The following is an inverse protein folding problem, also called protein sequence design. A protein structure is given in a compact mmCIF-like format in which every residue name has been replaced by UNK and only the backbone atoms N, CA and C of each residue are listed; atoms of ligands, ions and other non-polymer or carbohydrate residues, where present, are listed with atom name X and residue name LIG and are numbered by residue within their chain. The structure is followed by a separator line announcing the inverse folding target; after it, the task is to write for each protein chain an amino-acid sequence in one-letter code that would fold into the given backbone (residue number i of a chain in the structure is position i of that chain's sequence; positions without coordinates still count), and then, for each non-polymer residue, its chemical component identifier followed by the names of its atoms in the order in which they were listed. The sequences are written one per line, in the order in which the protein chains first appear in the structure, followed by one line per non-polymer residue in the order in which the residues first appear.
data_IF_768922357811
#
_entry.id   IF_768922357811
#
_cell.length_a   1.000
_cell.length_b   1.000
_cell.length_c   1.000
_cell.angle_alpha   90.00
_cell.angle_beta   90.00
_cell.angle_gamma   90.00
#
_symmetry.space_group_name_H-M   'P 1'
#
loop_
_entity.id
_entity.type
_entity.pdbx_description
1 polymer ?
#
# COMPACT_ATOMS: atom_id res chain seq x y z
N UNK A 1 -9.30 4.55 22.56
CA UNK A 1 -9.34 4.86 21.08
C UNK A 1 -10.64 5.61 20.55
N UNK A 2 -10.18 6.97 19.94
CA UNK A 2 -11.34 7.57 19.42
C UNK A 2 -11.91 6.96 18.13
N UNK A 3 -13.36 6.92 18.51
CA UNK A 3 -14.05 6.13 17.36
C UNK A 3 -15.25 7.09 16.33
N UNK A 4 -14.44 9.16 16.78
CA UNK A 4 -14.83 10.25 15.84
C UNK A 4 -14.60 9.70 14.47
N UNK A 5 -13.40 9.37 14.16
CA UNK A 5 -13.25 8.88 12.30
C UNK A 5 -13.80 8.04 11.90
N UNK A 6 -15.00 6.89 12.36
CA UNK A 6 -15.97 6.04 12.24
C UNK A 6 -17.14 7.34 11.84
N UNK A 7 -17.46 7.96 12.82
CA UNK A 7 -18.41 8.71 12.54
C UNK A 7 -18.20 9.78 11.19
N UNK A 8 -17.10 10.16 11.09
CA UNK A 8 -16.59 10.94 9.58
C UNK A 8 -17.29 10.05 8.74
N UNK A 9 -15.89 8.76 8.45
CA UNK A 9 -16.39 8.29 7.35
C UNK A 9 -18.51 7.74 7.10
N UNK A 10 -18.70 7.99 8.06
CA UNK A 10 -20.43 7.43 7.97
C UNK A 10 -20.81 8.99 7.50
N UNK A 11 -20.71 9.91 7.97
CA UNK A 11 -21.20 11.48 7.71
C UNK A 11 -20.98 10.93 5.82
N UNK A 12 -19.47 10.91 5.44
CA UNK A 12 -19.42 10.74 4.20
C UNK A 12 -20.00 9.52 3.32
N UNK A 13 -20.52 8.98 3.66
CA UNK A 13 -21.13 7.99 3.19
C UNK A 13 -22.62 8.38 2.97
N UNK A 14 -23.26 8.64 3.86
CA UNK A 14 -24.27 9.15 3.75
C UNK A 14 -24.53 10.48 2.75
N UNK A 15 -23.55 11.41 2.89
CA UNK A 15 -23.15 12.42 1.51
C UNK A 15 -23.21 12.05 -0.09
N UNK A 16 -22.68 10.86 0.23
CA UNK A 16 -22.12 10.20 -1.01
C UNK A 16 -23.50 9.32 -1.53
N UNK A 17 -24.51 8.46 -0.81
CA UNK A 17 -25.51 7.89 -0.97
C UNK A 17 -24.84 6.72 -0.75
N UNK A 18 -24.20 6.34 -0.23
CA UNK A 18 -23.75 4.92 0.05
C UNK A 18 -24.86 3.92 0.93
N UNK A 19 -24.80 2.90 0.45
CA UNK A 19 -25.65 1.53 0.77
C UNK A 19 -25.53 1.70 2.26
N UNK A 20 -26.63 1.43 3.15
CA UNK A 20 -26.02 0.72 4.54
C UNK A 20 -24.47 -0.62 4.58
N UNK A 21 -24.35 -1.51 3.70
CA UNK A 21 -23.57 -2.50 3.44
C UNK A 21 -22.32 -1.46 3.13
N UNK A 22 -21.89 -0.58 2.55
CA UNK A 22 -20.96 -0.02 1.73
C UNK A 22 -20.65 0.59 3.31
N UNK A 23 -21.50 1.00 3.88
CA UNK A 23 -20.81 1.70 5.38
C UNK A 23 -20.67 1.20 6.25
N UNK A 24 -21.38 -0.14 6.97
CA UNK A 24 -20.93 -0.89 7.57
C UNK A 24 -19.31 -1.82 7.04
N UNK A 25 -19.84 -1.84 5.94
CA UNK A 25 -18.15 -2.20 5.40
C UNK A 25 -16.66 -1.26 5.38
N UNK A 26 -17.32 -0.13 4.97
CA UNK A 26 -16.00 0.61 5.51
C UNK A 26 -15.72 0.91 7.08
N UNK A 27 -16.69 1.10 8.00
CA UNK A 27 -16.51 0.85 9.14
C UNK A 27 -15.85 -0.02 9.83
N UNK A 28 -16.31 -1.93 9.70
CA UNK A 28 -15.29 -2.90 9.57
C UNK A 28 -14.03 -2.55 9.18
N UNK A 29 -13.79 -2.31 8.51
CA UNK A 29 -12.13 -2.03 7.46
C UNK A 29 -11.52 -0.79 8.38
N UNK A 30 -11.99 0.28 9.19
CA UNK A 30 -11.87 1.48 9.60
C UNK A 30 -11.67 1.31 11.00
N UNK A 31 -11.87 -0.20 11.58
CA UNK A 31 -11.69 -0.27 12.86
C UNK A 31 -10.53 -1.11 13.12
N UNK A 32 -9.41 -0.56 14.28
CA UNK A 32 -7.93 -1.70 14.63
C UNK A 32 -7.35 -0.66 15.44
N UNK A 33 -5.83 -1.16 15.11
CA UNK A 33 -4.77 -0.41 15.98
C UNK A 33 -4.97 0.90 15.02
N UNK A 34 -4.68 2.33 15.59
CA UNK A 34 -4.83 3.41 14.92
C UNK A 34 -3.26 3.56 14.47
N UNK A 35 -2.45 3.37 14.75
CA UNK A 35 -1.07 3.32 14.89
C UNK A 35 -0.56 2.99 13.07
N UNK A 36 -0.88 2.35 12.47
CA UNK A 36 -0.89 2.02 11.08
C UNK A 36 -1.95 2.02 9.96
N UNK A 37 -1.92 2.81 9.56
CA UNK A 37 -3.15 2.68 8.18
C UNK A 37 -2.76 1.82 7.23
N UNK A 38 -3.53 1.28 6.13
CA UNK A 38 -3.12 0.72 4.82
C UNK A 38 -4.29 1.70 4.31
N UNK A 39 -4.20 2.22 3.36
CA UNK A 39 -4.76 3.48 2.17
C UNK A 39 -4.82 2.80 0.65
N UNK A 40 -5.81 1.87 0.44
CA UNK A 40 -6.32 1.60 -0.64
C UNK A 40 -7.12 2.56 -1.93
N UNK A 41 -7.42 2.00 -3.18
CA UNK A 41 -6.89 3.44 -4.36
C UNK A 41 -8.99 3.28 -3.97
N UNK A 42 -10.01 2.28 -3.99
CA UNK A 42 -11.80 2.47 -3.90
C UNK A 42 -11.93 1.07 -3.45
N UNK A 43 -13.44 1.15 -2.65
CA UNK A 43 -13.55 -0.40 -2.56
C UNK A 43 -14.07 -1.26 -3.82
N UNK A 44 -14.19 -1.98 -3.93
CA UNK A 44 -15.15 -2.73 -5.21
C UNK A 44 -16.34 -2.80 -4.60
N UNK A 45 -17.20 -3.46 -6.12
CA UNK A 45 -18.22 -3.11 -6.38
C UNK A 45 -19.06 -3.86 -5.30
N UNK A 46 -18.63 -4.89 -4.68
CA UNK A 46 -19.97 -5.84 -3.99
C UNK A 46 -19.80 -5.31 -2.42
N UNK A 47 -19.04 -3.81 -2.25
CA UNK A 47 -19.22 -3.45 -0.87
C UNK A 47 -20.50 -2.42 -0.59
N UNK A 48 -20.68 -2.17 -1.84
CA UNK A 48 -22.39 -1.96 -1.48
C UNK A 48 -23.38 -3.29 -1.42
N UNK A 49 -23.27 -4.23 -1.42
CA UNK A 49 -23.97 -5.42 -2.10
C UNK A 49 -24.06 -6.55 -0.80
N UNK A 50 -22.83 -6.90 -0.30
CA UNK A 50 -22.19 -8.00 0.53
C UNK A 50 -21.87 -7.36 1.42
N UNK A 51 -21.91 -8.24 3.12
CA UNK A 51 -21.62 -7.99 4.06
C UNK A 51 -20.42 -8.12 4.07
N UNK A 52 -19.62 -7.57 5.19
CA UNK A 52 -18.16 -7.46 5.78
C UNK A 52 -17.14 -8.71 5.43
N UNK A 53 -18.19 -10.06 5.58
CA UNK A 53 -17.37 -11.35 5.51
C UNK A 53 -17.36 -11.66 4.44
N UNK A 54 -18.47 -11.69 3.35
CA UNK A 54 -18.87 -11.90 2.14
C UNK A 54 -17.62 -11.52 1.21
N UNK A 55 -18.16 -9.54 1.33
CA UNK A 55 -16.96 -8.73 0.76
C UNK A 55 -15.32 -9.23 0.94
N UNK A 56 -15.12 -9.42 2.07
CA UNK A 56 -13.35 -9.97 2.06
C UNK A 56 -13.18 -10.93 1.74
N UNK A 57 -14.24 -12.29 1.82
CA UNK A 57 -13.53 -13.36 1.45
C UNK A 57 -13.89 -13.47 0.35
N UNK A 58 -14.47 -12.79 -0.72
CA UNK A 58 -14.27 -12.56 -2.50
C UNK A 58 -13.42 -11.62 -3.04
N UNK A 59 -13.06 -10.72 -2.06
CA UNK A 59 -11.65 -9.30 -2.51
C UNK A 59 -10.23 -9.96 -2.70
N UNK A 60 -9.74 -10.41 -3.66
CA UNK A 60 -8.22 -10.78 -3.63
C UNK A 60 -7.31 -9.63 -3.05
N UNK A 61 -7.61 -8.38 -3.26
CA UNK A 61 -6.61 -7.25 -2.63
C UNK A 61 -7.12 -7.61 -1.10
N UNK A 62 -8.04 -7.71 -0.59
CA UNK A 62 -8.02 -7.72 0.97
C UNK A 62 -7.34 -9.04 1.24
N UNK A 63 -7.32 -10.16 0.73
CA UNK A 63 -6.69 -11.16 1.13
C UNK A 63 -5.15 -10.98 0.87
N UNK A 64 -4.80 -10.49 -0.22
CA UNK A 64 -3.40 -10.44 -0.14
C UNK A 64 -2.43 -9.09 1.33
N UNK A 65 -3.60 -8.14 1.48
CA UNK A 65 -2.97 -7.27 2.44
C UNK A 65 -3.31 -8.20 3.49
N UNK A 66 -4.07 -9.21 4.15
CA UNK A 66 -4.46 -9.61 5.06
C UNK A 66 -2.76 -10.73 5.26
N UNK A 67 -2.51 -11.39 4.24
CA UNK A 67 -1.23 -12.14 4.06
C UNK A 67 0.01 -11.60 4.14
N UNK A 68 0.03 -10.20 3.73
CA UNK A 68 1.29 -9.50 3.71
C UNK A 68 1.31 -8.54 4.93
N UNK A 69 0.39 -7.86 5.75
CA UNK A 69 0.41 -8.06 7.41
C UNK A 69 0.90 -8.77 7.98
N UNK A 70 -0.15 -10.19 8.36
CA UNK A 70 0.80 -11.19 8.68
C UNK A 70 1.98 -11.90 8.53
N UNK A 71 2.43 -11.73 7.50
CA UNK A 71 3.98 -12.03 7.10
C UNK A 71 4.72 -10.90 7.82
N UNK A 72 4.79 -9.55 7.62
CA UNK A 72 5.53 -8.49 8.40
C UNK A 72 5.22 -8.14 9.42
N UNK A 73 4.41 -8.72 9.81
CA UNK A 73 3.90 -8.13 11.42
C UNK A 73 4.28 -9.67 12.18
N UNK A 74 4.75 -10.98 11.70
CA UNK A 74 4.78 -12.22 12.34
C UNK A 74 3.42 -12.23 13.37
N UNK A 75 2.54 -12.16 12.64
CA UNK A 75 1.11 -12.70 12.87
C UNK A 75 0.02 -12.14 14.06
N UNK A 76 1.04 -11.13 14.22
CA UNK A 76 0.29 -9.76 15.13
C UNK A 76 -0.51 -9.08 14.78
N UNK A 77 -0.40 -8.62 13.60
CA UNK A 77 -1.23 -8.10 12.08
C UNK A 77 -2.15 -8.42 11.19
N UNK A 78 -3.09 -7.92 10.84
CA UNK A 78 -4.09 -8.66 10.17
C UNK A 78 -4.86 -7.79 9.28
N UNK A 79 -6.16 -8.02 8.20
CA UNK A 79 -7.15 -7.11 8.16
C UNK A 79 -8.15 -6.90 9.43
N UNK A 80 -8.36 -7.64 10.16
CA UNK A 80 -9.40 -7.45 11.21
C UNK A 80 -9.10 -6.61 12.42
N UNK A 81 -7.70 -5.90 12.81
CA UNK A 81 -7.12 -5.40 13.45
C UNK A 81 -6.04 -4.00 13.26
N UNK A 82 -5.81 -4.11 11.67
CA UNK A 82 -5.84 -2.76 10.91
C UNK A 82 -6.28 -2.17 10.45
N UNK A 83 -6.32 -0.75 10.70
CA UNK A 83 -6.81 0.01 10.23
C UNK A 83 -6.60 0.25 8.56
N UNK A 84 -8.03 -0.34 7.52
CA UNK A 84 -8.00 0.22 6.27
C UNK A 84 -9.10 1.41 5.51
N UNK A 85 -8.09 1.52 4.69
CA UNK A 85 -9.23 2.98 4.12
C UNK A 85 -9.22 2.72 3.11
N UNK A 86 -10.01 3.33 1.94
CA UNK A 86 -9.96 3.83 0.90
C UNK A 86 -10.07 5.41 0.20
N UNK A 87 -8.80 5.24 -0.38
CA UNK A 87 -8.62 7.20 -0.90
C UNK A 87 -10.05 7.49 -1.15
N UNK A 88 -10.85 7.36 -1.88
CA UNK A 88 -11.93 7.26 -2.63
C UNK A 88 -13.07 6.30 -2.21
N UNK A 89 -13.53 6.49 -0.89
CA UNK A 89 -14.49 5.43 0.41
C UNK A 89 -16.05 6.04 -0.24
N UNK A 90 -16.72 4.61 -0.52
CA UNK A 90 -17.99 4.65 -1.24
C UNK A 90 -18.21 4.91 -2.76
N UNK A 91 -16.86 4.74 -3.32
CA UNK A 91 -16.56 5.06 -4.65
C UNK A 91 -16.30 4.11 -5.35
N UNK A 92 -16.67 2.98 -5.76
CA UNK A 92 -16.52 1.48 -6.77
C UNK A 92 -16.48 2.35 -8.32
N UNK A 93 -16.04 1.46 -8.65
CA UNK A 93 -15.98 1.69 -10.33
C UNK A 93 -16.92 1.71 -10.68
N UNK A 94 -18.03 0.33 -10.42
CA UNK A 94 -19.58 0.66 -10.99
C UNK A 94 -20.38 1.71 -11.01
N UNK A 95 -20.28 2.42 -9.55
CA UNK A 95 -20.99 3.56 -9.19
C UNK A 95 -20.85 5.12 -10.19
N UNK A 96 -19.38 5.04 -10.55
CA UNK A 96 -18.47 5.44 -11.29
C UNK A 96 -18.65 5.67 -12.43
N UNK A 97 -18.88 4.41 -13.23
CA UNK A 97 -19.46 4.23 -14.59
C UNK A 97 -21.21 4.49 -14.48
N UNK A 98 -21.66 5.05 -13.67
CA UNK A 98 -22.98 4.91 -14.00
C UNK A 98 -23.61 6.86 -14.03
N UNK A 99 -22.37 7.03 -13.66
CA UNK A 99 -21.95 8.77 -13.60
C UNK A 99 -22.21 10.05 -13.94
N UNK A 100 -22.15 10.78 -14.73
CA UNK A 100 -21.88 12.09 -15.89
C UNK A 100 -20.35 12.15 -15.37
N UNK A 101 -18.71 13.07 -15.89
CA UNK A 101 -18.01 13.33 -15.74
C UNK A 101 -17.88 14.72 -14.72
N UNK A 102 -19.61 15.45 -14.49
CA UNK A 102 -19.22 16.20 -13.57
C UNK A 102 -19.81 16.10 -12.21
N UNK A 103 -20.66 14.93 -12.17
CA UNK A 103 -21.06 13.94 -10.99
C UNK A 103 -19.77 13.80 -10.26
N UNK A 104 -19.11 12.66 -11.06
CA UNK A 104 -18.00 11.84 -11.01
C UNK A 104 -16.75 12.91 -10.09
N UNK A 105 -16.91 13.73 -11.13
CA UNK A 105 -15.62 14.50 -10.23
C UNK A 105 -15.80 15.10 -9.11
N UNK A 106 -17.02 15.69 -9.06
CA UNK A 106 -17.87 16.40 -7.78
C UNK A 106 -17.65 15.49 -6.75
N UNK A 107 -18.21 13.84 -6.74
CA UNK A 107 -18.34 12.75 -5.54
C UNK A 107 -16.80 12.47 -5.60
N UNK A 108 -15.97 12.05 -6.25
CA UNK A 108 -14.68 11.97 -5.81
C UNK A 108 -13.98 12.93 -4.84
N UNK A 109 -14.20 14.13 -5.31
CA UNK A 109 -13.94 15.21 -4.62
C UNK A 109 -14.50 15.11 -2.70
N UNK A 110 -15.64 14.49 -2.68
CA UNK A 110 -15.92 14.47 -1.57
C UNK A 110 -15.74 13.46 -0.97
N UNK A 111 -15.70 12.26 -1.59
CA UNK A 111 -15.01 10.85 -0.81
C UNK A 111 -13.52 11.19 -0.39
N UNK A 112 -12.79 12.37 -1.08
CA UNK A 112 -10.92 12.40 -0.83
C UNK A 112 -11.14 13.16 0.61
N UNK A 113 -11.96 14.21 0.91
CA UNK A 113 -12.16 15.03 1.68
C UNK A 113 -12.74 14.13 2.82
N UNK A 114 -13.24 13.55 2.68
CA UNK A 114 -14.05 12.50 4.08
C UNK A 114 -12.75 11.64 4.17
N UNK A 115 -12.02 11.35 3.46
CA UNK A 115 -10.55 10.41 3.29
C UNK A 115 -9.84 11.17 4.84
N UNK A 116 -8.81 12.31 3.91
CA UNK A 116 -8.02 13.02 4.62
C UNK A 116 -8.52 13.85 5.66
N UNK A 117 -10.32 13.62 6.28
CA UNK A 117 -10.60 14.33 7.51
C UNK A 117 -10.66 13.03 8.32
N UNK A 118 -10.77 11.76 7.90
CA UNK A 118 -10.76 10.68 9.08
C UNK A 118 -9.63 10.42 9.29
N UNK A 119 -8.38 10.65 8.65
CA UNK A 119 -6.59 10.20 9.06
C UNK A 119 -6.30 11.68 9.69
N UNK A 120 -7.09 12.19 9.37
CA UNK A 120 -6.54 13.35 10.27
C UNK A 120 -6.78 13.78 11.66
N UNK A 121 -8.13 12.73 12.22
CA UNK A 121 -8.70 12.58 13.26
C UNK A 121 -7.64 11.26 13.93
N UNK A 122 -7.64 10.52 12.84
CA UNK A 122 -6.80 9.10 13.50
C UNK A 122 -5.78 9.72 14.02
N UNK A 123 -4.53 10.18 13.44
CA UNK A 123 -2.96 11.06 13.66
C UNK A 123 -2.27 9.34 13.72
N UNK A 124 -2.25 8.60 12.35
CA UNK A 124 -1.32 7.36 12.60
C UNK A 124 0.30 7.83 12.68
N UNK A 125 0.63 7.01 12.94
CA UNK A 125 2.66 7.40 12.88
C UNK A 125 2.89 6.81 11.45
N UNK A 126 2.12 5.55 10.67
CA UNK A 126 3.15 4.97 9.64
C UNK A 126 1.25 5.08 8.69
N UNK A 127 1.29 5.52 6.93
CA UNK A 127 0.63 5.11 6.27
C UNK A 127 1.05 4.25 5.28
N UNK A 128 0.51 3.21 5.03
CA UNK A 128 0.94 2.59 3.56
C UNK A 128 0.11 2.76 2.67
N UNK A 129 0.59 3.53 1.08
CA UNK A 129 -0.43 3.82 0.41
C UNK A 129 -0.02 2.94 -0.68
N UNK A 130 -1.43 2.05 -0.51
CA UNK A 130 -1.19 0.92 -1.65
C UNK A 130 -2.12 1.51 -3.30
N UNK A 131 -1.37 2.38 -3.71
CA UNK A 131 -1.43 3.21 -5.16
C UNK A 131 -0.66 2.86 -6.05
N UNK A 132 -0.47 2.22 -7.45
CA UNK A 132 0.34 2.07 -8.11
C UNK A 132 -0.14 2.97 -9.28
N UNK A 133 -0.37 4.02 -9.67
CA UNK A 133 -0.31 4.93 -10.96
C UNK A 133 0.49 5.54 -11.78
N UNK A 134 1.44 4.75 -12.32
CA UNK A 134 2.28 5.87 -13.27
C UNK A 134 1.67 7.28 -13.72
N UNK A 135 2.45 8.01 -13.26
CA UNK A 135 1.51 9.18 -13.66
C UNK A 135 1.31 9.62 -14.93
N UNK A 136 -0.04 9.71 -15.44
CA UNK A 136 -0.67 9.99 -16.57
C UNK A 136 0.11 10.93 -17.45
N UNK A 137 0.28 11.13 -18.46
CA UNK A 137 1.04 12.42 -19.22
C UNK A 137 0.37 13.66 -18.81
N UNK A 138 -0.97 13.63 -18.38
CA UNK A 138 -1.66 14.66 -18.47
C UNK A 138 -1.29 16.03 -17.26
N UNK A 139 -0.47 15.86 -16.56
CA UNK A 139 0.32 17.16 -15.93
C UNK A 139 -0.64 17.51 -14.26
N UNK A 140 -1.36 16.34 -13.91
CA UNK A 140 -2.09 16.46 -13.23
C UNK A 140 -1.32 16.29 -11.74
N UNK A 141 -0.58 16.83 -10.76
CA UNK A 141 0.11 16.77 -9.84
C UNK A 141 -0.13 15.25 -8.98
N UNK A 142 0.88 14.59 -9.23
CA UNK A 142 0.70 13.69 -8.16
C UNK A 142 0.30 13.96 -6.75
N UNK A 143 -0.98 13.49 -6.62
CA UNK A 143 -1.38 13.82 -5.10
C UNK A 143 -0.41 13.35 -4.14
N UNK A 144 -0.79 13.47 -3.13
CA UNK A 144 0.40 12.94 -1.48
C UNK A 144 -0.19 11.69 -1.09
N UNK A 145 -1.23 11.17 -2.21
CA UNK A 145 -1.39 9.99 -2.01
C UNK A 145 -1.08 8.92 -2.89
N UNK A 146 -0.71 9.59 -4.24
CA UNK A 146 -0.33 8.55 -5.15
C UNK A 146 1.11 8.05 -5.11
N UNK A 147 1.52 6.44 -5.69
CA UNK A 147 2.44 5.92 -5.47
C UNK A 147 2.59 5.40 -6.80
N UNK A 148 3.68 4.85 -7.06
CA UNK A 148 4.56 4.49 -8.36
C UNK A 148 5.41 2.95 -7.96
N UNK A 149 6.09 2.20 -9.56
CA UNK A 149 6.74 1.55 -8.78
C UNK A 149 8.00 1.68 -8.45
N UNK A 150 8.83 3.00 -8.99
CA UNK A 150 9.87 3.74 -8.99
C UNK A 150 10.21 4.32 -7.31
N UNK A 151 9.04 4.54 -6.88
CA UNK A 151 9.11 5.22 -5.31
C UNK A 151 8.86 3.66 -4.39
N UNK A 152 7.73 2.71 -5.07
CA UNK A 152 7.82 1.48 -4.25
C UNK A 152 8.66 1.26 -2.87
N UNK A 153 8.58 1.53 -1.50
CA UNK A 153 9.49 1.49 -0.48
C UNK A 153 9.75 2.33 -0.23
N UNK A 154 10.23 3.36 -0.97
CA UNK A 154 10.60 4.58 -0.22
C UNK A 154 9.41 4.78 0.63
N UNK A 155 9.84 6.00 1.38
CA UNK A 155 8.90 6.65 2.35
C UNK A 155 9.84 7.81 2.53
N UNK A 156 8.61 9.24 3.31
CA UNK A 156 8.62 10.40 3.76
C UNK A 156 8.05 10.46 4.76
N UNK A 157 8.30 11.73 5.70
CA UNK A 157 7.73 12.25 6.48
C UNK A 157 6.63 13.63 6.07
N UNK A 158 5.38 12.97 6.22
CA UNK A 158 4.41 14.20 5.79
C UNK A 158 3.54 15.06 6.95
N UNK A 159 3.33 16.08 6.78
CA UNK A 159 2.85 17.03 7.45
C UNK A 159 1.28 16.88 7.39
N UNK A 160 0.68 16.19 8.58
CA UNK A 160 -0.98 16.45 8.20
C UNK A 160 -1.89 17.87 8.60
N UNK A 161 -3.06 17.93 7.96
CA UNK A 161 -4.03 19.36 8.00
C UNK A 161 -4.04 20.00 9.64
N UNK A 162 -3.67 19.00 10.19
CA UNK A 162 -3.65 19.40 11.53
C UNK A 162 -2.52 19.29 12.69
N UNK A 163 -1.35 19.11 11.41
CA UNK A 163 -0.12 19.32 11.54
C UNK A 163 0.54 18.09 12.44
N UNK A 164 -0.03 17.10 13.02
CA UNK A 164 0.28 16.07 12.95
C UNK A 164 1.14 15.33 11.88
N UNK A 165 2.85 14.70 12.22
CA UNK A 165 3.55 14.81 11.34
C UNK A 165 3.45 12.75 11.65
N UNK A 166 3.45 12.15 10.43
CA UNK A 166 3.75 10.30 10.02
C UNK A 166 4.72 10.25 9.11
N UNK A 167 4.45 8.57 8.61
CA UNK A 167 5.41 8.47 7.91
C UNK A 167 4.66 7.84 6.47
N UNK A 168 4.84 7.69 5.66
CA UNK A 168 4.19 7.54 4.29
C UNK A 168 5.28 6.42 3.69
N UNK A 169 4.64 5.57 3.62
CA UNK A 169 5.09 4.79 2.98
C UNK A 169 5.03 4.04 1.62
N UNK A 170 5.36 4.41 0.46
CA UNK A 170 5.10 4.14 -0.92
C UNK A 170 4.95 2.53 -1.26
N UNK A 171 3.57 2.22 -1.66
CA UNK A 171 3.40 1.31 -2.45
C UNK A 171 2.51 0.77 -3.54
N UNK A 172 2.77 -0.31 -4.18
CA UNK A 172 1.90 -0.35 -5.16
C UNK A 172 0.58 -1.33 -4.78
N UNK A 173 -0.54 -0.73 -5.53
CA UNK A 173 -1.75 -1.69 -5.23
C UNK A 173 -1.29 -2.87 -5.35
N UNK A 174 -1.99 -4.21 -4.65
CA UNK A 174 -2.36 -5.60 -4.34
C UNK A 174 -3.17 -6.09 -6.20
N UNK A 175 -3.67 -5.19 -6.82
CA UNK A 175 -3.78 -5.97 -7.77
C UNK A 175 -3.12 -5.68 -9.10
N UNK A 176 -1.76 -4.57 -8.69
CA UNK A 176 -1.41 -4.56 -9.91
C UNK A 176 -0.51 -5.42 -10.29
N UNK A 177 -0.09 -6.43 -9.44
CA UNK A 177 1.03 -7.52 -9.91
C UNK A 177 -0.08 -8.77 -10.40
N UNK A 178 -0.90 -8.92 -9.79
CA UNK A 178 -2.11 -9.87 -9.84
C UNK A 178 -3.17 -9.95 -11.43
N UNK A 179 -2.63 -8.58 -11.89
CA UNK A 179 -3.47 -8.21 -13.65
C UNK A 179 -2.14 -8.87 -14.40
N UNK A 180 -0.93 -9.09 -13.87
CA UNK A 180 0.15 -9.81 -15.05
C UNK A 180 -0.13 -10.92 -15.01
N UNK A 181 -0.41 -11.41 -16.35
CA UNK A 181 -0.93 -12.92 -16.87
C UNK A 181 0.53 -13.86 -16.51
N UNK A 182 0.31 -14.97 -16.45
CA UNK A 182 1.05 -15.95 -15.98
C UNK A 182 2.19 -15.87 -17.23
N UNK A 183 1.68 -16.22 -18.20
CA UNK A 183 2.22 -16.11 -19.88
C UNK A 183 3.28 -14.97 -20.65
N UNK A 184 2.67 -13.30 -19.08
CA UNK A 184 3.21 -12.38 -20.41
C UNK A 184 4.55 -11.57 -19.63
N UNK A 185 4.79 -12.62 -18.12
CA UNK A 185 5.99 -12.02 -17.28
C UNK A 185 5.77 -12.37 -15.77
N UNK A 186 5.87 -13.95 -15.56
CA UNK A 186 5.26 -14.85 -14.01
C UNK A 186 6.68 -14.28 -12.87
N UNK A 187 7.65 -14.22 -13.89
CA UNK A 187 8.98 -13.10 -12.69
C UNK A 187 8.77 -11.76 -12.36
N UNK A 188 8.20 -11.14 -13.37
CA UNK A 188 7.98 -9.46 -13.02
C UNK A 188 6.76 -9.82 -11.82
N UNK A 189 5.83 -10.64 -11.97
CA UNK A 189 4.53 -10.81 -10.91
C UNK A 189 5.20 -11.31 -9.59
N UNK A 190 6.18 -12.33 -9.71
CA UNK A 190 6.97 -12.33 -8.17
C UNK A 190 7.56 -11.35 -7.71
N UNK A 191 8.62 -10.26 -8.62
CA UNK A 191 9.60 -9.54 -7.99
C UNK A 191 8.48 -7.98 -7.91
N UNK A 192 7.83 -8.23 -8.19
CA UNK A 192 6.30 -7.21 -8.02
C UNK A 192 5.93 -7.21 -6.64
N UNK A 193 5.43 -8.97 -6.30
CA UNK A 193 4.73 -8.80 -5.19
C UNK A 193 5.83 -8.84 -3.96
N UNK A 194 6.88 -9.31 -4.08
CA UNK A 194 8.12 -9.06 -3.10
C UNK A 194 8.23 -8.12 -3.04
N UNK A 195 8.49 -7.01 -4.21
CA UNK A 195 8.22 -5.01 -3.26
C UNK A 195 7.35 -5.03 -2.66
N UNK A 196 6.39 -5.55 -3.01
CA UNK A 196 4.85 -4.83 -2.67
C UNK A 196 5.00 -5.30 -0.97
N UNK A 197 5.48 -6.92 -0.29
CA UNK A 197 5.85 -7.47 1.02
C UNK A 197 6.87 -6.81 1.34
N UNK A 198 7.84 -6.07 0.85
CA UNK A 198 8.71 -5.54 1.94
C UNK A 198 8.32 -3.94 2.01
N UNK A 199 7.33 -3.27 1.61
CA UNK A 199 6.71 -1.98 2.14
C UNK A 199 6.07 -2.06 3.50
N UNK A 200 5.79 -3.44 3.06
CA UNK A 200 4.82 -4.04 4.86
C UNK A 200 5.98 -3.69 6.07
N UNK A 201 7.24 -4.69 5.07
CA UNK A 201 8.06 -4.61 6.55
C UNK A 201 8.97 -3.36 6.58
N UNK A 202 9.21 -2.69 6.25
CA UNK A 202 9.46 -1.45 6.08
C UNK A 202 8.61 -0.62 6.84
N UNK A 203 7.22 -0.61 6.51
CA UNK A 203 6.33 0.13 7.20
C UNK A 203 6.27 -0.64 9.35
N UNK A 204 6.44 -1.82 9.03
CA UNK A 204 6.39 -2.42 10.67
C UNK A 204 8.11 -1.90 11.05
N UNK A 205 9.22 -1.70 10.23
CA UNK A 205 10.49 -1.13 10.95
C UNK A 205 10.05 0.33 11.28
N UNK A 206 9.44 1.03 11.09
CA UNK A 206 9.18 2.51 11.20
C UNK A 206 7.94 2.62 12.20
N UNK A 207 7.20 1.70 12.57
CA UNK A 207 6.62 1.62 13.94
C UNK A 207 7.43 1.24 14.86
N UNK A 208 8.14 0.34 14.77
CA UNK A 208 9.57 -0.13 15.49
C UNK A 208 10.67 0.94 15.97
N UNK A 209 10.08 2.06 15.40
CA UNK A 209 11.45 3.27 15.60
C UNK A 209 12.52 2.97 15.08
N UNK A 210 12.83 2.15 13.27
CA UNK A 210 13.97 0.96 13.13
C UNK A 210 14.04 1.47 11.18
N UNK A 211 14.81 1.89 10.87
CA UNK A 211 15.11 2.49 9.30
C UNK A 211 15.59 0.97 8.98
N UNK A 212 14.92 0.59 7.77
CA UNK A 212 15.53 -0.55 6.53
C UNK A 212 15.99 0.73 5.64
N UNK A 213 17.60 0.57 5.14
CA UNK A 213 18.10 0.81 4.01
C UNK A 213 18.85 -0.04 3.34
N UNK A 214 19.78 0.78 1.94
CA UNK A 214 20.25 -0.43 1.63
C UNK A 214 20.39 -0.60 0.00
N UNK A 215 20.74 -1.18 -0.94
CA UNK A 215 20.58 -0.97 -2.02
C UNK A 215 20.09 -2.19 -2.66
N UNK A 216 19.54 -3.14 -1.89
CA UNK A 216 18.68 -4.51 -2.17
C UNK A 216 17.09 -4.04 -2.74
N UNK A 217 16.69 -3.17 -1.81
CA UNK A 217 15.59 -2.37 -2.04
C UNK A 217 15.65 -1.65 -3.59
N UNK A 218 16.25 -0.64 -3.36
CA UNK A 218 16.45 -0.24 -5.11
C UNK A 218 16.64 -1.67 -6.02
N UNK A 219 17.54 -2.30 -5.78
CA UNK A 219 17.69 -3.56 -6.61
C UNK A 219 16.44 -4.46 -7.06
N UNK A 220 15.89 -4.04 -5.70
CA UNK A 220 14.30 -4.99 -6.21
C UNK A 220 13.36 -4.12 -6.81
N UNK A 221 13.63 -2.76 -6.58
CA UNK A 221 12.69 -2.08 -7.54
C UNK A 221 13.13 -1.77 -9.23
N UNK A 222 14.56 -2.01 -9.34
CA UNK A 222 14.80 -2.05 -10.78
C UNK A 222 14.38 -3.60 -11.27
N UNK A 223 14.83 -4.68 -11.00
CA UNK A 223 14.09 -5.66 -11.21
C UNK A 223 12.70 -6.16 -11.22
N UNK A 224 12.12 -5.46 -10.49
CA UNK A 224 10.67 -5.12 -10.43
C UNK A 224 9.91 -4.31 -11.44
N UNK A 225 10.38 -3.05 -11.96
CA UNK A 225 10.05 -2.45 -13.25
C UNK A 225 10.53 -3.10 -14.36
N UNK A 226 11.91 -3.16 -14.73
CA UNK A 226 12.82 -3.42 -15.88
C UNK A 226 13.05 -5.34 -15.95
N UNK A 227 12.49 -5.91 -15.01
CA UNK A 227 13.18 -7.70 -15.67
C UNK A 227 14.75 -7.70 -15.18
N UNK A 228 15.10 -8.81 -15.45
CA UNK A 228 16.27 -9.24 -15.36
C UNK A 228 17.61 -8.52 -16.51
N UNK A 229 18.81 -7.96 -15.81
CA UNK A 229 19.44 -7.37 -17.08
C UNK A 229 20.70 -8.46 -17.08
N UNK A 230 21.22 -8.13 -18.74
CA UNK A 230 22.45 -8.82 -19.06
C UNK A 230 23.59 -8.32 -18.40
N UNK A 231 24.36 -9.05 -17.91
CA UNK A 231 25.77 -8.65 -17.18
C UNK A 231 26.52 -9.36 -18.69
N UNK A 232 27.94 -8.63 -19.11
CA UNK A 232 28.86 -9.24 -19.78
C UNK A 232 29.81 -9.80 -18.85
N UNK A 233 30.40 -11.02 -19.25
CA UNK A 233 31.30 -11.87 -18.16
C UNK A 233 32.00 -12.88 -19.12
N UNK A 234 33.39 -13.24 -18.81
CA UNK A 234 34.04 -13.98 -19.77
C UNK A 234 33.68 -15.33 -20.62
N UNK A 235 32.32 -15.82 -19.85
CA UNK A 235 31.57 -17.01 -20.39
C UNK A 235 30.50 -16.62 -21.27
N UNK A 236 30.49 -15.34 -21.39
CA UNK A 236 28.90 -14.82 -22.45
C UNK A 236 28.55 -13.82 -21.26
N UNK A 237 27.10 -13.30 -22.07
CA UNK A 237 25.94 -12.64 -21.48
C UNK A 237 25.37 -13.37 -19.97
N UNK A 238 25.02 -12.85 -18.93
CA UNK A 238 24.36 -13.64 -17.82
C UNK A 238 23.18 -12.95 -17.61
N UNK A 239 21.98 -13.42 -17.50
CA UNK A 239 20.86 -12.47 -17.36
C UNK A 239 21.47 -12.77 -15.39
N UNK A 240 21.46 -11.51 -15.13
CA UNK A 240 20.86 -11.36 -13.29
C UNK A 240 20.31 -9.87 -12.81
N UNK A 241 20.06 -10.77 -11.74
CA UNK A 241 18.92 -9.46 -10.94
C UNK A 241 19.47 -8.43 -10.19
N UNK A 242 21.28 -8.33 -10.40
CA UNK A 242 21.85 -7.36 -9.61
C UNK A 242 22.20 -6.47 -10.56
N UNK A 243 21.48 -5.42 -10.37
CA UNK A 243 21.65 -3.98 -11.17
C UNK A 243 22.07 -3.49 -10.53
N UNK A 244 23.42 -3.61 -9.52
CA UNK A 244 23.97 -2.83 -8.87
C UNK A 244 25.35 -3.59 -8.70
N UNK A 245 26.30 -2.91 -9.04
CA UNK A 245 28.15 -3.85 -8.44
C UNK A 245 28.51 -3.41 -7.03
N UNK A 246 27.68 -2.55 -6.17
CA UNK A 246 27.79 -2.66 -5.26
C UNK A 246 27.49 -3.75 -4.01
N UNK A 247 28.72 -3.58 -3.18
CA UNK A 247 28.05 -4.66 -2.07
C UNK A 247 27.44 -4.63 -1.49
N UNK A 248 26.27 -5.86 -0.86
CA UNK A 248 25.41 -5.65 0.43
C UNK A 248 25.78 -4.69 1.61
N UNK A 249 25.66 -3.75 1.52
CA UNK A 249 26.11 -2.79 2.84
C UNK A 249 25.28 -3.10 4.41
N UNK A 250 25.21 -4.19 4.38
CA UNK A 250 25.19 -3.90 6.51
C UNK A 250 25.98 -3.01 7.18
N UNK A 251 24.98 -2.28 7.95
CA UNK A 251 25.83 -1.30 8.95
C UNK A 251 27.10 -2.28 9.85
N UNK A 252 28.46 -1.63 10.06
CA UNK A 252 29.11 -2.76 10.60
C UNK A 252 28.84 -2.99 11.78
N UNK A 253 27.80 -2.65 12.82
CA UNK A 253 27.32 -3.22 13.70
C UNK A 253 26.28 -4.52 13.53
N UNK A 254 25.45 -4.75 12.37
CA UNK A 254 24.68 -5.21 12.51
C UNK A 254 25.26 -6.94 11.58
N UNK A 255 26.52 -6.19 11.06
CA UNK A 255 27.58 -7.75 10.12
C UNK A 255 27.74 -8.14 11.79
N UNK A 256 28.48 -7.18 12.39
CA UNK A 256 29.39 -7.86 13.66
C UNK A 256 28.00 -8.86 14.46
N UNK A 257 27.25 -8.23 14.76
CA UNK A 257 26.40 -8.86 15.35
C UNK A 257 25.86 -10.54 14.53
N UNK A 258 25.41 -10.49 13.53
CA UNK A 258 25.86 -11.65 12.97
C UNK A 258 26.92 -12.66 12.65
N UNK A 259 27.87 -11.97 12.79
CA UNK A 259 29.46 -12.86 12.61
C UNK A 259 29.05 -13.40 14.49
N UNK A 260 28.66 -12.68 15.63
CA UNK A 260 28.91 -13.21 16.90
C UNK A 260 27.14 -14.45 17.04
N UNK A 261 26.37 -14.19 16.17
CA UNK A 261 25.50 -15.23 16.39
C UNK A 261 26.17 -16.84 15.15
N UNK A 262 27.14 -16.45 14.68
CA UNK A 262 27.77 -17.46 13.85
C UNK A 262 26.56 -17.35 12.45
N UNK A 263 26.35 -16.65 11.72
CA UNK A 263 25.31 -16.66 10.82
C UNK A 263 25.80 -16.00 9.26
N UNK A 264 26.89 -16.09 9.80
CA UNK A 264 28.18 -15.63 8.59
C UNK A 264 29.35 -16.12 9.02
N UNK A 265 29.82 -16.65 7.81
CA UNK A 265 31.46 -17.45 7.96
C UNK A 265 32.78 -16.64 7.54
#
# INVERSE_FOLDING_TARGET
MTTAHLQELDRTGLELGASPFARENAKNLATGYGDLIVVLLEPTDKAETHCYDAMKASSPALQLVDETLTMAFAGQRNVENTIILDRRPFRSAEIQGCEDERTTERNNQKAYQGFEAAIAILRPKVIVVCQCRDTVPDGQLSDQWSSSVSKSGDYDIVQMGNEHKCFRVYSSHPMHFQRIGDEKGPLKRVLLEYLYDATFVIAANLLAGREISGFGLSNLRNCARQGPIGKFSEVGVILTYQWTDEESSCSDELWALMKDVGMLQ
#
